data_IF_578016367633
#
_entry.id   IF_578016367633
#
_cell.length_a   1.000
_cell.length_b   1.000
_cell.length_c   1.000
_cell.angle_alpha   90.00
_cell.angle_beta   90.00
_cell.angle_gamma   90.00
#
_symmetry.space_group_name_H-M   'P 1'
#
loop_
_entity.id
_entity.type
_entity.pdbx_description
1 polymer ?
#
# COMPACT_ATOMS: atom_id res chain seq x y z
N UNK A 1 -4.58 6.01 -15.31
CA UNK A 1 -5.69 6.66 -13.57
C UNK A 1 -6.20 5.50 -13.13
N UNK A 2 -6.19 5.12 -11.98
CA UNK A 2 -7.13 3.98 -11.17
C UNK A 2 -8.83 5.02 -10.67
N UNK A 3 -10.09 4.40 -11.01
CA UNK A 3 -11.15 4.37 -10.85
C UNK A 3 -11.69 4.03 -9.48
N UNK A 4 -12.29 4.68 -8.76
CA UNK A 4 -12.62 3.76 -8.03
C UNK A 4 -14.61 4.62 -7.21
N UNK A 5 -15.21 3.35 -7.42
CA UNK A 5 -16.45 4.25 -7.04
C UNK A 5 -16.92 4.23 -5.80
N UNK A 6 -17.39 6.04 -5.28
CA UNK A 6 -17.01 6.35 -4.33
C UNK A 6 -17.88 5.60 -2.88
N UNK A 7 -17.71 5.16 -1.74
CA UNK A 7 -18.13 4.74 -0.83
C UNK A 7 -17.49 4.30 0.56
N UNK A 8 -17.55 3.64 1.14
CA UNK A 8 -17.10 3.12 2.25
C UNK A 8 -15.49 2.57 1.83
N UNK A 9 -15.63 1.48 0.93
CA UNK A 9 -14.44 0.96 0.52
C UNK A 9 -13.11 2.03 0.07
N UNK A 10 -14.00 2.48 -1.06
CA UNK A 10 -13.01 3.98 -1.22
C UNK A 10 -12.47 4.51 -0.20
N UNK A 11 -13.24 5.19 0.47
CA UNK A 11 -12.72 6.30 1.63
C UNK A 11 -11.38 4.95 2.81
N UNK A 12 -11.81 3.79 2.87
CA UNK A 12 -10.83 2.94 3.67
C UNK A 12 -9.76 2.82 2.69
N UNK A 13 -9.79 2.71 1.84
CA UNK A 13 -8.53 2.47 0.67
C UNK A 13 -8.22 3.76 0.49
N UNK A 14 -8.34 4.98 0.42
CA UNK A 14 -8.23 6.30 0.88
C UNK A 14 -7.54 6.00 1.86
N UNK A 15 -8.08 6.54 2.42
CA UNK A 15 -7.23 6.23 4.13
C UNK A 15 -5.63 5.50 4.57
N UNK A 16 -5.94 4.21 3.86
CA UNK A 16 -4.76 3.54 4.11
C UNK A 16 -3.83 3.67 3.06
N UNK A 17 -4.00 3.84 1.70
CA UNK A 17 -2.76 4.74 1.09
C UNK A 17 -1.95 5.89 1.68
N UNK A 18 -2.75 6.65 2.42
CA UNK A 18 -1.82 7.89 2.87
C UNK A 18 -1.58 7.49 3.94
N UNK A 19 -1.66 6.60 4.62
CA UNK A 19 -1.04 6.05 5.96
C UNK A 19 -0.15 4.93 5.60
N UNK A 20 -0.02 4.44 4.79
CA UNK A 20 1.29 3.80 3.71
C UNK A 20 2.03 4.36 3.37
N UNK A 21 1.87 5.26 2.68
CA UNK A 21 2.82 6.81 2.01
C UNK A 21 3.77 7.09 3.29
N UNK A 22 2.91 7.43 4.41
CA UNK A 22 3.69 7.61 5.55
C UNK A 22 4.25 6.81 6.24
N UNK A 23 3.92 5.58 6.01
CA UNK A 23 4.75 4.93 7.30
C UNK A 23 5.89 4.24 6.12
N UNK A 24 5.84 4.16 5.25
CA UNK A 24 7.21 3.22 4.30
C UNK A 24 8.26 3.85 4.83
N UNK A 25 8.66 5.52 4.62
CA UNK A 25 9.91 6.28 4.88
C UNK A 25 10.23 5.89 5.79
N UNK A 26 9.06 6.06 7.85
CA UNK A 26 9.60 5.72 8.84
C UNK A 26 9.26 4.83 9.35
N UNK A 27 9.24 3.25 8.61
CA UNK A 27 9.28 2.34 8.92
C UNK A 27 9.84 0.87 8.62
N UNK A 28 10.00 0.88 7.45
CA UNK A 28 10.47 0.28 6.54
C UNK A 28 12.14 0.46 6.08
N UNK A 29 12.84 -0.35 6.88
CA UNK A 29 14.64 -0.72 6.72
C UNK A 29 14.67 -1.10 5.44
N UNK A 30 14.00 -1.60 4.56
CA UNK A 30 14.40 -2.63 3.68
C UNK A 30 15.73 -1.84 2.65
N UNK A 31 16.80 -2.36 2.50
CA UNK A 31 17.55 -1.82 1.47
C UNK A 31 17.13 -1.58 0.15
N UNK A 32 16.44 -2.73 -0.48
CA UNK A 32 15.55 -3.06 -1.32
C UNK A 32 14.40 -1.76 -1.62
N UNK A 33 13.87 -0.94 -0.80
CA UNK A 33 13.04 -0.10 -1.18
C UNK A 33 13.21 1.11 -1.09
N UNK A 34 13.18 1.88 -2.24
CA UNK A 34 13.81 3.49 -2.61
C UNK A 34 12.90 4.28 -2.49
N UNK A 35 12.83 5.19 -2.86
CA UNK A 35 11.86 5.64 -2.74
C UNK A 35 10.31 5.89 -3.55
N UNK A 36 9.54 5.38 -2.26
CA UNK A 36 7.96 4.74 -3.14
C UNK A 36 7.03 5.74 -2.82
N UNK A 37 6.19 6.26 -4.07
CA UNK A 37 5.18 6.93 -4.36
C UNK A 37 4.59 6.05 -4.01
N UNK A 38 3.06 5.86 -3.30
CA UNK A 38 1.65 4.92 -3.19
C UNK A 38 0.78 5.70 -4.34
N UNK A 39 0.78 5.22 -5.37
CA UNK A 39 -0.35 5.33 -6.77
C UNK A 39 -2.32 5.42 -6.25
N UNK A 40 -2.25 4.25 -5.66
CA UNK A 40 -3.59 3.89 -5.32
C UNK A 40 -3.84 2.73 -4.30
N UNK A 41 -4.99 2.18 -3.53
CA UNK A 41 -5.34 1.60 -3.19
C UNK A 41 -6.39 0.61 -3.16
N UNK A 42 -6.85 -0.67 -3.90
CA UNK A 42 -7.96 -1.16 -4.10
C UNK A 42 -7.86 -2.40 -2.77
N UNK A 43 -9.37 -1.94 -2.08
CA UNK A 43 -9.73 -3.18 -1.55
C UNK A 43 -10.83 -4.12 -2.13
N UNK A 44 -10.81 -5.70 -1.66
CA UNK A 44 -11.51 -6.55 -2.43
C UNK A 44 -12.85 -6.21 -1.45
N UNK A 45 -14.11 -6.77 -2.72
CA UNK A 45 -15.40 -6.76 -1.60
C UNK A 45 -15.58 -6.95 -0.29
N UNK A 46 -15.17 -8.31 0.25
CA UNK A 46 -14.96 -9.03 1.14
C UNK A 46 -14.01 -8.16 2.59
N UNK A 47 -12.69 -6.93 2.10
CA UNK A 47 -12.22 -6.74 2.89
C UNK A 47 -11.19 -7.38 3.24
N UNK A 48 -11.20 -8.80 2.75
CA UNK A 48 -10.03 -9.19 2.80
C UNK A 48 -8.13 -9.20 2.56
N UNK A 49 -8.43 -8.35 1.36
CA UNK A 49 -7.07 -7.76 0.51
C UNK A 49 -7.32 -6.71 0.25
N UNK A 50 -6.21 -5.88 0.33
CA UNK A 50 -5.79 -4.59 -0.16
C UNK A 50 -4.76 -4.84 -0.82
N UNK A 51 -4.96 -3.92 -2.50
CA UNK A 51 -3.73 -3.96 -3.29
C UNK A 51 -3.39 -2.40 -3.27
N UNK A 52 -1.81 -2.31 -3.14
CA UNK A 52 -1.74 -0.88 -3.00
C UNK A 52 -0.61 -0.91 -4.10
N UNK A 53 -0.97 0.12 -4.96
CA UNK A 53 -0.24 0.51 -5.94
C UNK A 53 1.01 1.82 -5.76
N UNK A 54 2.12 1.00 -6.41
CA UNK A 54 3.11 1.88 -6.09
C UNK A 54 4.13 2.39 -7.32
N UNK A 55 4.80 3.62 -7.21
CA UNK A 55 6.17 3.64 -8.22
C UNK A 55 7.32 4.07 -7.30
N UNK A 56 8.45 3.68 -7.69
CA UNK A 56 9.73 3.61 -7.04
C UNK A 56 10.88 4.12 -7.68
N UNK A 57 11.31 5.45 -7.10
CA UNK A 57 12.47 6.04 -7.57
C UNK A 57 14.39 5.50 -6.83
N UNK A 58 14.92 5.20 -7.66
CA UNK A 58 16.13 4.79 -6.70
C UNK A 58 16.46 3.20 -6.45
N UNK A 59 15.23 2.34 -7.13
CA UNK A 59 15.03 0.89 -6.69
C UNK A 59 15.00 -0.32 -7.54
N UNK A 60 14.98 -0.94 -8.13
CA UNK A 60 14.47 -2.22 -9.21
C UNK A 60 13.37 -1.91 -8.21
N UNK A 61 11.82 -1.84 -9.68
CA UNK A 61 10.62 -2.43 -9.21
C UNK A 61 10.34 -3.67 -8.55
N UNK A 62 10.54 -4.63 -8.62
CA UNK A 62 10.70 -6.13 -8.68
C UNK A 62 11.36 -6.24 -6.80
N UNK A 63 12.22 -5.75 -6.86
CA UNK A 63 13.01 -5.94 -5.47
C UNK A 63 12.64 -5.12 -4.50
N UNK A 64 11.99 -3.79 -4.96
CA UNK A 64 11.29 -2.96 -4.28
C UNK A 64 9.85 -3.56 -3.49
N UNK A 65 9.51 -4.24 -4.79
CA UNK A 65 7.79 -4.90 -4.15
C UNK A 65 8.18 -5.85 -3.22
N UNK A 66 9.23 -6.72 -3.17
CA UNK A 66 9.52 -7.77 -2.60
C UNK A 66 9.85 -7.11 -1.50
N UNK A 67 10.33 -6.40 -0.68
CA UNK A 67 10.83 -5.60 0.50
C UNK A 67 9.71 -5.21 0.85
N UNK A 68 8.78 -4.47 0.17
CA UNK A 68 7.58 -3.99 0.76
C UNK A 68 6.67 -4.94 1.26
N UNK A 69 6.78 -6.01 0.58
CA UNK A 69 5.54 -7.30 0.51
C UNK A 69 6.39 -8.16 2.00
N UNK A 70 7.62 -8.34 1.85
CA UNK A 70 8.13 -8.54 3.24
C UNK A 70 7.98 -7.68 4.54
N UNK A 71 7.34 -6.31 4.73
CA UNK A 71 7.19 -5.33 5.87
C UNK A 71 5.73 -5.34 5.88
N UNK A 72 4.76 -6.43 5.05
CA UNK A 72 3.42 -5.96 5.07
C UNK A 72 2.74 -6.64 6.13
N UNK A 73 3.28 -7.37 6.75
CA UNK A 73 2.12 -8.15 8.00
C UNK A 73 2.64 -6.58 9.05
N UNK A 74 3.99 -6.10 9.16
CA UNK A 74 4.24 -5.15 10.17
C UNK A 74 3.54 -3.79 9.64
N UNK A 75 2.96 -3.37 8.58
CA UNK A 75 2.79 -1.75 8.20
C UNK A 75 1.08 -2.91 8.85
N UNK A 76 0.42 -3.79 8.41
CA UNK A 76 -1.20 -3.50 8.81
C UNK A 76 -0.84 -3.93 10.08
N UNK A 77 0.08 -4.38 11.39
CA UNK A 77 -0.32 -4.13 12.19
C UNK A 77 -0.11 -2.63 12.82
N UNK A 78 0.37 -1.49 12.39
CA UNK A 78 0.62 -0.04 12.69
C UNK A 78 -0.99 0.06 12.09
N UNK A 79 -1.59 0.03 10.97
CA UNK A 79 -2.70 0.29 10.40
C UNK A 79 -3.48 -0.37 11.51
N UNK A 80 -3.63 -1.06 11.70
CA UNK A 80 -4.42 -1.67 12.57
C UNK A 80 -4.92 -0.92 13.98
N UNK A 81 -3.65 -0.51 14.57
CA UNK A 81 -3.73 0.84 16.04
C UNK A 81 -4.33 1.71 15.24
N UNK A 82 -3.88 2.38 14.30
CA UNK A 82 -4.22 3.70 13.71
C UNK A 82 -5.66 3.79 13.78
N UNK A 83 -6.04 3.23 12.59
CA UNK A 83 -7.30 3.31 12.11
C UNK A 83 -8.55 2.50 13.49
N UNK A 84 -8.19 1.87 14.03
CA UNK A 84 -9.18 1.26 15.15
C UNK A 84 -10.40 0.61 14.45
N UNK A 85 -9.96 0.46 13.49
CA UNK A 85 -11.23 -0.58 12.62
C UNK A 85 -10.85 -2.01 13.03
N UNK A 86 -12.19 -2.95 13.25
CA UNK A 86 -11.82 -4.36 13.70
C UNK A 86 -11.23 -5.33 12.77
N UNK A 87 -11.83 -4.80 11.23
CA UNK A 87 -10.50 -5.78 10.52
C UNK A 87 -9.47 -4.90 9.52
N UNK A 88 -8.46 -5.40 9.69
CA UNK A 88 -7.43 -4.23 8.34
C UNK A 88 -7.66 -5.35 7.41
N UNK A 89 -7.25 -5.41 5.91
CA UNK A 89 -7.00 -6.12 4.86
C UNK A 89 -5.63 -6.87 5.02
N UNK A 90 -5.11 -8.00 4.47
CA UNK A 90 -3.81 -8.14 4.27
C UNK A 90 -3.49 -7.17 3.12
N UNK A 91 -2.17 -6.56 3.28
CA UNK A 91 -1.77 -5.54 2.20
C UNK A 91 -0.57 -6.64 1.25
N UNK A 92 -1.14 -6.22 0.18
CA UNK A 92 -0.13 -6.59 -1.18
C UNK A 92 0.12 -5.75 -1.93
N UNK A 93 1.60 -4.96 -2.16
CA UNK A 93 1.85 -3.99 -2.95
C UNK A 93 2.38 -4.64 -4.34
N UNK A 94 1.74 -3.73 -5.19
CA UNK A 94 1.84 -4.17 -6.87
C UNK A 94 2.11 -3.01 -7.58
N UNK A 95 3.34 -3.11 -8.21
CA UNK A 95 4.13 -2.01 -9.17
C UNK A 95 3.07 -1.65 -10.13
N UNK A 96 2.66 -0.12 -9.72
CA UNK A 96 1.40 0.59 -11.10
C UNK A 96 2.44 0.85 -12.16
N UNK A 97 1.87 -0.36 -12.89
CA UNK A 97 2.62 0.06 -14.45
C UNK A 97 1.76 0.93 -15.17
N UNK A 98 0.99 1.71 -15.07
CA UNK A 98 -0.24 2.79 -15.89
C UNK A 98 0.47 4.17 -15.71
N UNK A 99 1.25 4.49 -15.22
CA UNK A 99 2.02 5.90 -15.18
C UNK A 99 3.04 5.62 -16.11
N UNK A 100 3.66 4.26 -17.22
CA UNK A 100 4.87 4.24 -17.99
C UNK A 100 4.09 4.40 -19.44
N UNK A 101 2.30 5.15 -19.40
CA UNK A 101 2.02 5.02 -20.63
C UNK A 101 1.79 6.68 -20.89
#
# INVERSE_FOLDING_TARGET
>A
MRKAKPGRSTRIADQIARDIAELIPKEVRDPRVGFVTVTGCEITPDYAHANIYFTVIGSEPEACREGLNAAAGMLRSLIFRQLRIHTVPTLHFVYDTSVDR
#
